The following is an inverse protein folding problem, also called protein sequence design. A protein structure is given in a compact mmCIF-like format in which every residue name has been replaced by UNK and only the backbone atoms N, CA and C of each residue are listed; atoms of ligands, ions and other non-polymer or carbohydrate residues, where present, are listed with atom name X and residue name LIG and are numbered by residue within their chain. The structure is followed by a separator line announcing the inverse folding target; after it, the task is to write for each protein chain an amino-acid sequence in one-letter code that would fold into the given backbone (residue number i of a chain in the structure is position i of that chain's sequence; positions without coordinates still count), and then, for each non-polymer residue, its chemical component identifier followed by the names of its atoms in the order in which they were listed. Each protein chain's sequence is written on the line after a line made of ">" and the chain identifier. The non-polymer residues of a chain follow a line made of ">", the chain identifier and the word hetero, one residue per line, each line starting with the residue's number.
data_IF_434389947876
#
_entry.id   IF_434389947876
#
_cell.length_a   1.000
_cell.length_b   1.000
_cell.length_c   1.000
_cell.angle_alpha   90.00
_cell.angle_beta   90.00
_cell.angle_gamma   90.00
#
_symmetry.space_group_name_H-M   'P 1'
#
loop_
_entity.id
_entity.type
_entity.pdbx_description
1 polymer ?
#
# COMPACT_ATOMS: atom_id res chain seq x y z
N UNK A 1 -7.74 -4.41 0.70
CA UNK A 1 -8.78 -4.18 1.66
C UNK A 1 -10.36 -4.86 1.16
N UNK A 2 -11.25 -5.58 1.71
CA UNK A 2 -12.35 -6.59 1.27
C UNK A 2 -13.72 -6.02 2.08
N UNK A 3 -14.83 -6.12 0.90
CA UNK A 3 -16.00 -5.87 1.58
C UNK A 3 -16.45 -7.31 1.65
N UNK A 4 -16.01 -8.32 1.71
CA UNK A 4 -15.95 -10.19 1.72
C UNK A 4 -17.11 -10.62 0.47
N UNK A 5 -17.03 -9.62 -0.74
CA UNK A 5 -17.71 -9.94 -2.05
C UNK A 5 -16.63 -9.19 -3.01
N UNK A 6 -15.59 -8.28 -2.58
CA UNK A 6 -15.03 -7.13 -3.73
C UNK A 6 -14.55 -6.87 -3.11
N UNK A 7 -12.68 -6.08 -3.39
CA UNK A 7 -11.59 -5.70 -2.93
C UNK A 7 -11.00 -4.90 -3.41
N UNK A 8 -10.07 -4.12 -3.02
CA UNK A 8 -9.20 -3.00 -3.64
C UNK A 8 -7.82 -4.05 -3.00
N UNK A 9 -6.74 -4.13 -3.84
CA UNK A 9 -5.29 -4.90 -3.31
C UNK A 9 -4.58 -4.18 -4.00
N UNK A 10 -3.44 -2.70 -2.91
CA UNK A 10 -2.76 -1.95 -3.50
C UNK A 10 -1.25 -2.33 -2.57
N UNK A 11 -0.25 -2.32 -3.58
CA UNK A 11 0.95 -2.24 -3.45
C UNK A 11 1.89 -1.03 -3.48
N UNK A 12 3.06 -0.86 -2.59
CA UNK A 12 3.72 -0.08 -2.87
C UNK A 12 5.51 -0.72 -3.05
N UNK A 13 5.71 -0.11 -4.16
CA UNK A 13 7.47 -0.52 -4.32
C UNK A 13 8.54 -0.10 -3.15
N UNK A 14 9.16 -1.20 -2.80
CA UNK A 14 10.34 -0.57 -2.00
C UNK A 14 11.57 0.07 -2.69
N UNK A 15 11.57 0.16 -4.01
CA UNK A 15 12.50 0.55 -4.84
C UNK A 15 12.90 2.01 -4.99
N UNK A 16 11.34 2.54 -4.69
CA UNK A 16 11.58 4.63 -5.17
C UNK A 16 11.53 4.96 -3.80
N UNK A 17 10.44 5.09 -3.44
CA UNK A 17 9.93 5.58 -1.73
C UNK A 17 9.21 4.66 -0.96
N UNK A 18 9.29 3.49 0.20
CA UNK A 18 8.17 3.21 0.90
C UNK A 18 7.90 3.22 2.29
N UNK A 19 6.56 3.61 2.61
CA UNK A 19 6.42 3.69 3.90
C UNK A 19 5.50 2.90 4.50
N UNK A 20 5.73 2.57 5.75
CA UNK A 20 4.84 1.95 6.50
C UNK A 20 3.31 2.77 6.84
N UNK A 21 3.19 3.63 6.57
CA UNK A 21 1.71 4.33 6.65
C UNK A 21 1.41 5.23 5.02
N UNK A 22 1.96 4.50 4.19
CA UNK A 22 1.39 5.59 3.43
C UNK A 22 -0.03 5.31 2.25
N UNK A 23 -0.64 4.69 3.27
CA UNK A 23 -1.88 5.06 2.66
C UNK A 23 -2.45 5.29 3.80
N UNK A 24 -3.04 6.18 4.23
CA UNK A 24 -3.96 6.25 5.66
C UNK A 24 -5.62 5.83 5.13
N UNK A 25 -5.97 4.86 5.87
CA UNK A 25 -7.35 4.45 6.02
C UNK A 25 -7.94 5.53 6.80
N UNK A 26 -9.49 5.42 6.37
CA UNK A 26 -10.59 6.40 7.57
C UNK A 26 -11.76 5.45 7.48
N UNK A 27 -12.56 4.87 8.76
CA UNK A 27 -13.78 4.04 8.42
C UNK A 27 -14.79 4.90 8.84
N UNK A 28 -16.07 5.23 7.92
CA UNK A 28 -16.79 5.86 8.17
C UNK A 28 -18.29 4.87 8.44
N UNK A 29 -18.94 5.27 9.47
CA UNK A 29 -20.37 5.07 9.43
C UNK A 29 -21.54 5.78 8.89
N UNK A 30 -22.16 5.02 7.80
CA UNK A 30 -23.23 5.41 7.17
C UNK A 30 -25.16 4.78 7.80
N UNK A 31 -25.85 5.08 6.97
CA UNK A 31 -26.97 4.58 7.13
C UNK A 31 -27.21 3.33 6.43
N UNK A 32 -26.00 2.97 5.41
CA UNK A 32 -25.44 2.02 4.81
C UNK A 32 -24.69 0.73 5.67
N UNK A 33 -24.20 1.50 6.43
CA UNK A 33 -23.13 0.53 7.28
C UNK A 33 -21.75 0.87 7.23
N UNK A 34 -20.60 0.13 7.41
CA UNK A 34 -19.57 0.76 8.17
C UNK A 34 -18.31 0.88 6.32
N UNK A 35 -18.23 2.05 5.79
CA UNK A 35 -17.68 2.18 4.95
C UNK A 35 -16.17 2.31 5.43
N UNK A 36 -15.08 1.56 4.46
CA UNK A 36 -13.96 2.45 4.62
C UNK A 36 -12.87 3.26 3.65
N UNK A 37 -12.60 3.99 3.80
CA UNK A 37 -12.27 4.71 2.85
C UNK A 37 -10.16 4.58 2.76
N UNK A 38 -9.77 4.81 1.71
CA UNK A 38 -8.41 4.89 1.50
C UNK A 38 -7.63 5.89 0.53
N UNK A 39 -6.45 6.67 1.34
CA UNK A 39 -6.03 7.30 0.19
C UNK A 39 -4.33 7.23 0.23
N UNK A 40 -4.01 6.41 -0.70
CA UNK A 40 -2.75 6.31 -1.12
C UNK A 40 -2.09 7.51 -1.67
N UNK A 41 -2.17 8.53 -1.94
CA UNK A 41 -1.94 9.57 -2.62
C UNK A 41 -1.70 11.18 -1.78
N UNK A 42 -1.93 11.09 -0.30
CA UNK A 42 -2.02 11.68 0.97
C UNK A 42 -2.65 11.63 2.21
N UNK A 43 -2.59 12.28 2.60
CA UNK A 43 -3.43 12.89 4.36
C UNK A 43 -4.83 12.94 4.11
N UNK A 44 -5.79 12.87 4.88
CA UNK A 44 -7.02 13.21 5.48
C UNK A 44 -7.05 14.86 6.43
N UNK A 45 -7.69 15.49 6.16
CA UNK A 45 -7.82 16.36 7.17
C UNK A 45 -8.98 16.55 7.95
N UNK A 46 -9.19 17.31 8.60
CA UNK A 46 -10.56 17.02 9.87
C UNK A 46 -10.05 16.22 10.84
N UNK A 47 -11.62 15.60 11.47
CA UNK A 47 -11.55 15.13 13.18
C UNK A 47 -10.88 13.40 12.43
N UNK A 48 -9.94 13.22 13.22
CA UNK A 48 -9.23 12.24 13.91
C UNK A 48 -9.32 11.01 14.37
N UNK A 49 -9.68 9.69 14.39
CA UNK A 49 -10.11 8.38 15.19
C UNK A 49 -8.96 8.67 15.99
N UNK A 50 -10.00 8.63 17.50
CA UNK A 50 -8.83 8.35 18.71
C UNK A 50 -9.22 7.48 19.20
N UNK A 51 -7.75 6.65 18.83
CA UNK A 51 -7.91 4.99 18.96
C UNK A 51 -7.41 5.38 20.76
N UNK A 52 -7.60 3.89 21.76
CA UNK A 52 -7.75 3.57 22.95
C UNK A 52 -6.62 3.51 23.12
N UNK A 53 -5.89 2.94 22.20
CA UNK A 53 -4.35 2.56 22.69
C UNK A 53 -3.03 4.03 22.62
N UNK A 54 -3.95 4.71 22.30
CA UNK A 54 -3.14 6.60 22.47
C UNK A 54 -2.55 6.93 23.54
N UNK A 55 -3.16 5.93 25.04
CA UNK A 55 -2.52 6.57 26.17
C UNK A 55 -1.19 5.34 26.46
N UNK A 56 -1.05 4.01 25.81
CA UNK A 56 -0.16 3.25 25.91
C UNK A 56 1.45 3.73 25.36
N UNK A 57 2.47 4.19 25.59
CA UNK A 57 3.67 4.29 25.23
C UNK A 57 4.01 4.01 24.07
N UNK A 58 3.38 2.65 23.43
CA UNK A 58 4.49 1.81 22.15
C UNK A 58 3.57 1.90 21.68
N UNK A 59 1.92 2.38 21.55
CA UNK A 59 1.28 2.75 20.50
C UNK A 59 1.46 3.95 19.48
N UNK A 60 1.73 4.70 20.79
CA UNK A 60 2.14 6.13 20.63
C UNK A 60 3.61 5.91 19.57
N UNK A 61 4.41 5.11 20.01
CA UNK A 61 5.51 5.28 19.40
C UNK A 61 5.60 5.01 17.97
N UNK A 62 5.03 3.52 17.89
CA UNK A 62 4.71 3.32 16.52
C UNK A 62 4.16 4.46 15.91
N UNK A 63 2.80 4.70 16.45
CA UNK A 63 2.21 6.09 15.13
C UNK A 63 2.57 6.94 14.81
N UNK A 64 3.51 7.56 15.94
CA UNK A 64 4.36 9.27 15.44
C UNK A 64 5.89 8.75 15.40
N UNK A 65 6.52 8.07 15.28
CA UNK A 65 8.00 7.68 15.48
C UNK A 65 8.28 7.05 14.09
N UNK A 66 7.25 5.71 13.86
CA UNK A 66 7.22 5.11 12.54
C UNK A 66 6.63 5.08 11.49
N UNK A 67 5.37 6.27 11.94
CA UNK A 67 4.19 6.38 10.81
C UNK A 67 4.61 7.94 9.98
N UNK A 68 5.56 8.52 10.40
CA UNK A 68 5.84 9.90 9.96
C UNK A 68 4.27 10.72 10.15
N UNK A 69 4.42 11.42 11.49
CA UNK A 69 3.21 12.32 11.71
C UNK A 69 2.76 13.15 10.71
N UNK A 70 3.09 13.50 9.78
CA UNK A 70 2.35 14.81 9.00
C UNK A 70 1.08 13.94 8.13
N UNK A 71 0.79 12.13 8.22
CA UNK A 71 -0.75 12.18 8.05
C UNK A 71 -1.74 12.25 9.03
N UNK A 72 -1.26 12.08 10.45
CA UNK A 72 -1.97 12.18 11.61
C UNK A 72 -2.13 13.56 12.08
N UNK A 73 -1.45 14.66 11.74
CA UNK A 73 -2.11 16.13 11.60
C UNK A 73 -1.14 17.06 10.97
N UNK A 74 -1.60 17.14 9.58
CA UNK A 74 -0.83 17.83 8.07
C UNK A 74 -1.26 19.12 8.55
N UNK A 75 -0.03 19.44 8.95
CA UNK A 75 0.08 21.19 9.02
C UNK A 75 -0.41 21.00 7.12
N UNK A 76 -1.31 22.54 7.07
CA UNK A 76 -1.74 22.57 5.85
C UNK A 76 -0.78 23.13 4.61
N UNK A 77 -0.85 22.04 3.39
CA UNK A 77 0.35 22.29 2.66
C UNK A 77 1.15 23.05 2.37
N UNK A 78 2.30 22.58 2.75
CA UNK A 78 3.52 23.80 2.62
C UNK A 78 4.76 23.07 0.96
N UNK A 79 4.59 24.20 0.14
CA UNK A 79 5.23 23.35 -0.82
C UNK A 79 6.44 23.71 -0.62
N UNK A 80 7.33 22.48 -0.52
CA UNK A 80 9.02 22.56 -0.08
C UNK A 80 9.64 22.19 -1.70
N UNK A 81 9.30 22.99 -2.54
CA UNK A 81 9.94 22.70 -4.09
C UNK A 81 10.38 21.27 -4.42
N UNK A 82 10.21 20.15 -3.57
CA UNK A 82 10.62 18.91 -3.81
C UNK A 82 9.48 18.06 -4.41
N UNK A 83 10.13 17.61 -5.47
CA UNK A 83 9.57 16.44 -6.03
C UNK A 83 9.94 14.90 -5.67
N UNK A 84 8.90 14.32 -4.73
CA UNK A 84 8.87 13.08 -4.50
C UNK A 84 7.78 11.63 -5.49
N UNK A 85 9.08 10.67 -5.57
CA UNK A 85 8.51 9.78 -6.82
C UNK A 85 7.86 8.49 -6.19
N UNK A 86 6.71 8.11 -6.03
CA UNK A 86 6.52 6.13 -5.98
C UNK A 86 5.61 6.09 -6.93
N UNK A 87 5.47 4.70 -6.64
CA UNK A 87 4.96 3.74 -7.26
C UNK A 87 3.98 3.06 -6.80
N UNK A 88 2.79 3.07 -7.32
CA UNK A 88 1.80 2.08 -6.97
C UNK A 88 0.61 0.94 -7.71
N UNK A 89 0.60 -0.32 -6.91
CA UNK A 89 -0.38 -1.08 -7.68
C UNK A 89 -1.61 -0.58 -6.92
N UNK A 90 -2.42 -0.80 -7.97
CA UNK A 90 -3.69 -0.72 -7.62
C UNK A 90 -4.70 -1.47 -8.14
N UNK A 91 -5.15 -2.63 -7.62
CA UNK A 91 -5.90 -3.60 -8.65
C UNK A 91 -7.21 -4.08 -7.84
N UNK A 92 -8.37 -4.01 -8.71
CA UNK A 92 -9.87 -4.54 -7.77
C UNK A 92 -9.93 -5.92 -7.97
N UNK A 93 -10.43 -6.74 -7.19
CA UNK A 93 -10.78 -7.97 -7.66
C UNK A 93 -12.01 -8.52 -6.55
N UNK A 94 -12.99 -9.25 -6.95
CA UNK A 94 -13.67 -9.93 -6.50
C UNK A 94 -13.49 -11.38 -5.78
N UNK A 95 -14.84 -11.28 -4.97
CA UNK A 95 -14.15 -12.96 -3.53
C UNK A 95 -14.11 -11.91 -2.45
N UNK A 96 -13.99 -13.51 -1.87
CA UNK A 96 -13.37 -12.24 -0.13
C UNK A 96 -12.64 -12.18 -0.52
N UNK A 97 -11.11 -12.87 -0.98
CA UNK A 97 -9.99 -12.59 -1.21
C UNK A 97 -8.98 -11.90 -2.48
N UNK A 98 -8.06 -11.71 -2.73
CA UNK A 98 -7.47 -11.49 -3.86
C UNK A 98 -6.82 -13.12 -4.31
N UNK A 99 -6.98 -13.07 -5.61
CA UNK A 99 -6.24 -14.30 -6.46
C UNK A 99 -4.81 -14.66 -6.39
N UNK A 100 -4.73 -15.66 -6.01
CA UNK A 100 -2.79 -16.01 -6.17
C UNK A 100 -2.23 -15.05 -6.98
N UNK A 101 -2.38 -15.19 -8.42
CA UNK A 101 -1.61 -14.41 -9.06
C UNK A 101 -1.57 -12.78 -8.93
N UNK A 102 -2.47 -12.49 -8.46
CA UNK A 102 -2.42 -11.03 -7.97
C UNK A 102 -1.99 -10.90 -6.91
N UNK A 103 -2.20 -11.53 -6.02
CA UNK A 103 -0.63 -11.86 -4.23
C UNK A 103 0.50 -11.84 -5.01
N UNK A 104 0.66 -12.60 -6.07
CA UNK A 104 2.39 -13.05 -6.55
C UNK A 104 2.80 -11.70 -6.99
N UNK A 105 1.57 -11.02 -8.31
CA UNK A 105 1.71 -9.64 -9.12
C UNK A 105 2.34 -8.41 -7.89
N UNK A 106 1.51 -8.54 -6.38
CA UNK A 106 1.91 -7.69 -5.59
C UNK A 106 2.92 -8.10 -4.75
N UNK A 107 3.18 -8.66 -4.85
CA UNK A 107 4.45 -9.08 -3.71
C UNK A 107 5.89 -8.75 -5.04
N UNK A 108 5.73 -9.24 -6.09
CA UNK A 108 6.80 -9.02 -7.17
C UNK A 108 7.14 -7.38 -7.36
N UNK A 109 5.55 -6.77 -7.37
CA UNK A 109 5.87 -5.47 -7.02
C UNK A 109 6.95 -4.45 -5.92
N UNK A 110 6.09 -5.06 -4.86
CA UNK A 110 6.32 -4.21 -3.86
C UNK A 110 8.07 -4.52 -3.42
N UNK A 111 8.68 -5.92 -3.83
CA UNK A 111 9.46 -6.56 -3.80
C UNK A 111 9.98 -7.06 -4.81
N UNK A 112 11.02 -6.30 -6.16
CA UNK A 112 11.30 -6.65 -7.37
C UNK A 112 12.54 -7.66 -7.10
N UNK A 113 12.23 -8.89 -7.57
CA UNK A 113 13.19 -10.08 -7.33
C UNK A 113 14.05 -9.22 -8.23
N UNK A 114 15.47 -9.23 -7.45
CA UNK A 114 16.78 -9.39 -8.00
C UNK A 114 16.92 -10.94 -9.22
N UNK A 115 16.90 -11.12 -9.92
CA UNK A 115 17.17 -12.24 -10.81
C UNK A 115 18.79 -12.71 -10.68
N UNK A 116 19.77 -13.26 -10.27
CA UNK A 116 20.75 -13.21 -10.43
C UNK A 116 21.28 -14.38 -11.13
N UNK A 117 21.29 -14.77 -12.28
CA UNK A 117 21.38 -15.77 -12.88
C UNK A 117 22.81 -16.30 -13.37
N UNK A 118 23.26 -17.35 -13.15
CA UNK A 118 24.30 -18.43 -13.45
C UNK A 118 24.63 -18.85 -15.13
N UNK A 119 23.21 -18.39 -15.91
CA UNK A 119 23.32 -18.56 -17.23
C UNK A 119 22.69 -19.97 -17.94
N UNK A 120 21.71 -20.52 -16.84
CA UNK A 120 21.11 -21.05 -17.52
C UNK A 120 19.35 -20.57 -16.96
N UNK A 121 18.21 -21.09 -17.39
CA UNK A 121 17.12 -20.23 -17.86
C UNK A 121 16.41 -20.66 -16.24
N UNK A 122 15.70 -19.52 -15.73
CA UNK A 122 14.61 -19.93 -14.91
C UNK A 122 13.78 -20.78 -15.28
N UNK A 123 13.18 -21.52 -14.25
CA UNK A 123 12.09 -22.43 -14.21
C UNK A 123 10.61 -20.93 -14.23
N UNK A 124 9.96 -21.46 -15.19
CA UNK A 124 8.29 -20.52 -14.61
C UNK A 124 7.84 -20.72 -13.12
N UNK A 125 7.97 -19.20 -12.40
CA UNK A 125 7.45 -19.52 -10.86
C UNK A 125 6.16 -19.73 -11.36
N UNK A 126 5.73 -20.37 -10.04
CA UNK A 126 4.39 -20.92 -10.10
C UNK A 126 2.71 -20.21 -10.59
N UNK A 127 2.99 -18.89 -10.32
CA UNK A 127 2.18 -17.80 -10.52
C UNK A 127 2.24 -16.67 -11.71
N UNK A 128 3.32 -17.15 -12.44
CA UNK A 128 4.13 -16.01 -13.64
C UNK A 128 4.88 -16.54 -14.56
N UNK A 129 3.95 -16.48 -15.74
CA UNK A 129 4.88 -16.49 -17.38
C UNK A 129 6.15 -15.15 -17.45
N UNK A 130 7.29 -15.81 -18.00
CA UNK A 130 8.00 -15.06 -17.73
C UNK A 130 7.74 -14.74 -19.84
N UNK A 131 7.70 -13.20 -20.32
CA UNK A 131 7.95 -13.24 -21.34
C UNK A 131 9.37 -12.37 -22.04
N UNK A 132 10.18 -13.36 -22.59
CA UNK A 132 11.18 -12.42 -23.00
C UNK A 132 10.69 -11.23 -23.76
N UNK A 133 10.95 -9.63 -23.33
CA UNK A 133 10.64 -9.01 -24.71
C UNK A 133 12.07 -9.11 -25.61
N UNK A 134 11.81 -9.40 -26.82
CA UNK A 134 12.68 -9.49 -28.10
C UNK A 134 12.86 -8.16 -28.26
N UNK A 135 13.95 -7.72 -27.76
CA UNK A 135 14.40 -6.63 -28.51
C UNK A 135 14.43 -6.65 -30.22
N UNK A 136 13.80 -5.84 -30.60
CA UNK A 136 14.31 -5.39 -32.18
C UNK A 136 15.42 -4.82 -32.33
#
# INVERSE_FOLDING_TARGET
>A
MSNGKRGLLVAQTAEVLCSLAFCPLRTRRNKEGLRVLMNPFGSYTGRQYAYPTKFTGLGWLVAVRFSASDHIAPYAPSYNGKTQRFRLMVAPYEGDEPPESLRADAAAFAYPYLAVGDGTIFDEPPCRSWKMEKDW
#
